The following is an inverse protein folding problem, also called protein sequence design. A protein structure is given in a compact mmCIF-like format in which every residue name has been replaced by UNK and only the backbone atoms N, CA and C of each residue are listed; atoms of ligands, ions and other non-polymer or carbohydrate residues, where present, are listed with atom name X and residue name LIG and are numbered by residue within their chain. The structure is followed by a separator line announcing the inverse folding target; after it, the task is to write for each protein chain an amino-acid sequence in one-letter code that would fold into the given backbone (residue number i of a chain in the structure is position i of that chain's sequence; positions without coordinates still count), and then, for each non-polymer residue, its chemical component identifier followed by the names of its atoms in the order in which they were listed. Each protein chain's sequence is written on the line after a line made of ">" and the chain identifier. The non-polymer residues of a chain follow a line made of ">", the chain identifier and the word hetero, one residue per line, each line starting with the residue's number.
data_IF_783469798389
#
_entry.id   IF_783469798389
#
_cell.length_a   1.000
_cell.length_b   1.000
_cell.length_c   1.000
_cell.angle_alpha   90.00
_cell.angle_beta   90.00
_cell.angle_gamma   90.00
#
_symmetry.space_group_name_H-M   'P 1'
#
loop_
_entity.id
_entity.type
_entity.pdbx_description
1 polymer ?
#
# COMPACT_ATOMS: atom_id res chain seq x y z
N UNK A 1 -9.03 15.06 -0.78
CA UNK A 1 -7.93 14.88 0.44
C UNK A 1 -9.07 14.57 1.08
N UNK A 2 -8.30 13.63 2.54
CA UNK A 2 -8.99 13.41 3.70
C UNK A 2 -8.24 13.25 5.08
N UNK A 3 -8.09 14.11 5.85
CA UNK A 3 -7.60 13.79 7.17
C UNK A 3 -8.26 13.43 8.39
N UNK A 4 -7.38 12.62 8.95
CA UNK A 4 -8.58 12.16 10.39
C UNK A 4 -7.32 11.02 11.08
N UNK A 5 -7.57 10.68 12.13
CA UNK A 5 -6.57 9.87 13.09
C UNK A 5 -7.29 8.54 12.62
N UNK A 6 -7.70 8.30 12.63
CA UNK A 6 -8.38 6.45 11.45
C UNK A 6 -9.18 6.76 10.73
N UNK A 7 -9.11 5.82 9.51
CA UNK A 7 -9.72 5.63 8.69
C UNK A 7 -10.07 3.74 8.40
N UNK A 8 -11.76 3.33 8.82
CA UNK A 8 -12.06 1.72 8.48
C UNK A 8 -12.75 2.10 7.60
N UNK A 9 -12.32 1.40 6.54
CA UNK A 9 -12.43 1.26 5.11
C UNK A 9 -13.39 -0.43 4.92
N UNK A 10 -13.55 -1.12 6.06
CA UNK A 10 -13.53 -3.02 6.09
C UNK A 10 -14.74 -2.91 5.44
N UNK A 11 -14.79 -3.75 4.19
CA UNK A 11 -15.94 -4.39 2.76
C UNK A 11 -16.29 -2.99 2.70
N UNK A 12 -15.55 -1.73 2.51
CA UNK A 12 -16.05 -0.80 2.17
C UNK A 12 -15.72 -0.57 0.87
N UNK A 13 -15.69 0.88 0.79
CA UNK A 13 -14.90 1.43 -1.07
C UNK A 13 -14.48 2.83 -1.06
N UNK A 14 -13.64 3.52 -0.93
CA UNK A 14 -13.10 4.65 -1.45
C UNK A 14 -12.47 4.93 -2.64
N UNK A 15 -12.45 5.70 -3.24
CA UNK A 15 -12.13 5.79 -4.28
C UNK A 15 -12.53 7.27 -5.48
N UNK A 16 -11.77 7.27 -6.32
CA UNK A 16 -11.60 8.81 -6.99
C UNK A 16 -11.13 8.80 -8.46
N UNK A 17 -11.33 10.06 -9.23
CA UNK A 17 -11.17 9.92 -10.79
C UNK A 17 -9.68 10.29 -10.48
N UNK A 18 -10.18 11.39 -10.30
CA UNK A 18 -8.41 12.66 -10.77
C UNK A 18 -6.92 12.18 -9.13
N UNK A 19 -7.85 11.52 -8.25
CA UNK A 19 -6.52 10.52 -7.15
C UNK A 19 -7.42 10.56 -5.90
N UNK A 20 -6.92 9.99 -4.71
CA UNK A 20 -7.49 9.77 -3.56
C UNK A 20 -5.98 10.57 -2.63
N UNK A 21 -5.73 10.96 -1.87
CA UNK A 21 -4.90 11.57 -0.69
C UNK A 21 -5.48 11.12 0.66
N UNK A 22 -4.79 10.54 1.46
CA UNK A 22 -5.17 10.30 2.50
C UNK A 22 -4.19 10.77 3.45
N UNK A 23 -4.29 11.63 4.66
CA UNK A 23 -3.21 11.60 5.64
C UNK A 23 -4.04 11.33 6.67
N UNK A 24 -3.63 9.65 7.50
CA UNK A 24 -4.28 9.29 8.33
C UNK A 24 -3.15 8.99 9.92
N UNK A 25 -3.57 8.79 10.50
CA UNK A 25 -3.30 8.07 11.53
C UNK A 25 -2.76 6.27 11.54
N UNK A 26 -4.11 5.92 11.04
CA UNK A 26 -4.29 4.80 10.66
C UNK A 26 -4.89 4.06 9.84
N UNK A 27 -5.00 3.27 9.12
CA UNK A 27 -5.70 2.69 7.91
C UNK A 27 -6.10 1.29 8.00
N UNK A 28 -7.34 0.98 8.12
CA UNK A 28 -7.88 -0.53 8.01
C UNK A 28 -8.84 -0.62 6.95
N UNK A 29 -8.15 -1.11 6.24
CA UNK A 29 -8.76 -1.76 4.37
C UNK A 29 -9.03 -3.20 4.70
N UNK A 30 -9.02 -4.24 5.53
CA UNK A 30 -9.19 -5.14 5.35
C UNK A 30 -10.78 -5.74 4.94
N UNK A 31 -10.52 -6.87 3.59
CA UNK A 31 -11.55 -6.72 2.74
C UNK A 31 -12.29 -5.85 2.18
N UNK A 32 -11.74 -4.37 2.44
CA UNK A 32 -12.05 -2.94 1.12
C UNK A 32 -11.56 -3.15 0.36
N UNK A 33 -11.81 -2.00 -0.53
CA UNK A 33 -10.45 -1.55 -1.82
C UNK A 33 -10.73 0.11 -1.63
N UNK A 34 -9.45 0.73 -1.67
CA UNK A 34 -9.31 2.00 -2.31
C UNK A 34 -8.37 2.15 -3.59
N UNK A 35 -9.05 3.12 -4.18
CA UNK A 35 -8.65 3.01 -5.93
C UNK A 35 -8.69 4.44 -5.88
N UNK A 36 -7.68 4.88 -6.28
CA UNK A 36 -7.35 5.88 -7.51
C UNK A 36 -7.46 5.74 -9.28
N UNK A 37 -7.78 6.42 -9.62
CA UNK A 37 -7.47 6.70 -10.93
C UNK A 37 -6.27 6.79 -11.39
N UNK A 38 -5.81 8.10 -10.70
CA UNK A 38 -4.47 8.61 -11.19
C UNK A 38 -3.53 8.50 -10.19
N UNK A 39 -3.70 9.12 -8.68
CA UNK A 39 -2.49 9.25 -7.77
C UNK A 39 -3.16 8.83 -6.94
N UNK A 40 -2.36 7.42 -5.76
CA UNK A 40 -3.16 7.06 -4.46
C UNK A 40 -2.17 7.79 -3.78
N UNK A 41 -1.99 8.91 -2.83
CA UNK A 41 -1.26 8.81 -2.21
C UNK A 41 -1.85 9.05 -0.35
N UNK A 42 -1.21 7.99 0.08
CA UNK A 42 -1.12 7.80 1.43
C UNK A 42 0.17 8.34 2.29
N UNK A 43 -0.36 8.87 3.43
CA UNK A 43 0.46 9.22 4.52
C UNK A 43 -0.02 9.04 5.56
N UNK A 44 1.00 8.11 6.22
CA UNK A 44 0.17 7.79 7.63
C UNK A 44 1.27 7.72 8.48
N UNK A 45 1.23 8.28 9.68
CA UNK A 45 2.23 7.92 11.15
C UNK A 45 2.24 6.70 12.07
N UNK A 46 0.84 5.63 11.74
CA UNK A 46 0.98 4.35 12.03
C UNK A 46 0.50 3.63 11.23
N UNK A 47 -0.17 2.57 11.15
CA UNK A 47 0.28 1.30 10.63
C UNK A 47 -1.04 1.39 9.58
N UNK A 48 -0.91 0.69 8.29
CA UNK A 48 -2.09 0.12 7.43
C UNK A 48 -2.03 -1.33 7.13
N UNK A 49 -3.34 -1.61 7.43
CA UNK A 49 -3.58 -2.74 7.52
C UNK A 49 -4.61 -3.33 6.38
N UNK A 50 -4.11 -3.87 5.05
CA UNK A 50 -4.60 -3.88 3.95
C UNK A 50 -4.71 -6.11 3.66
N UNK A 51 -5.21 -6.33 4.52
CA UNK A 51 -5.12 -8.03 4.85
C UNK A 51 -6.33 -8.48 3.95
N UNK A 52 -6.55 -9.00 2.62
CA UNK A 52 -7.58 -9.17 2.25
C UNK A 52 -7.74 -8.29 1.45
N UNK A 53 -7.12 -6.74 1.18
CA UNK A 53 -7.76 -5.65 1.10
C UNK A 53 -7.61 -5.19 -0.73
N UNK A 54 -7.87 -4.36 -1.10
CA UNK A 54 -6.92 -3.88 -2.24
C UNK A 54 -6.88 -2.13 -1.90
N UNK A 55 -5.53 -1.84 -2.40
CA UNK A 55 -5.12 -0.95 -2.14
C UNK A 55 -4.67 -0.64 -4.11
N UNK A 56 -5.30 -0.09 -4.68
CA UNK A 56 -5.06 0.56 -6.34
C UNK A 56 -4.93 1.82 -6.97
N UNK A 57 -4.00 2.06 -7.48
CA UNK A 57 -3.94 2.85 -8.39
C UNK A 57 -3.82 2.75 -9.76
N UNK A 58 -4.73 3.52 -10.81
CA UNK A 58 -4.41 3.35 -12.49
C UNK A 58 -3.29 4.10 -12.91
N UNK A 59 -2.82 4.80 -11.64
CA UNK A 59 -1.02 5.67 -12.45
C UNK A 59 -0.32 5.61 -11.23
N UNK A 60 0.38 6.63 -10.50
CA UNK A 60 0.99 6.59 -9.01
C UNK A 60 0.52 6.02 -8.08
N UNK A 61 1.59 5.35 -7.06
CA UNK A 61 1.25 4.94 -5.78
C UNK A 61 2.40 4.99 -4.96
N UNK A 62 2.26 5.91 -3.91
CA UNK A 62 2.80 6.85 -3.07
C UNK A 62 2.52 6.62 -1.45
N UNK A 63 2.93 5.62 -0.72
CA UNK A 63 2.71 5.17 0.59
C UNK A 63 3.74 5.26 1.34
N UNK A 64 3.76 6.37 2.25
CA UNK A 64 4.20 6.86 3.58
C UNK A 64 3.71 5.67 5.38
N UNK A 65 4.22 5.24 5.28
CA UNK A 65 3.70 4.55 6.93
C UNK A 65 4.50 3.83 8.21
N UNK A 66 4.21 3.77 9.18
CA UNK A 66 4.85 3.15 10.28
C UNK A 66 4.84 1.86 9.87
N UNK A 67 4.00 0.99 9.25
CA UNK A 67 3.96 -0.42 9.35
C UNK A 67 2.63 -0.55 8.04
N UNK A 68 3.31 -1.82 7.39
CA UNK A 68 1.93 -2.30 6.34
C UNK A 68 2.26 -3.71 6.54
N UNK A 69 0.89 -4.37 6.46
CA UNK A 69 0.18 -5.63 6.84
C UNK A 69 -0.75 -5.86 5.48
N UNK A 70 -0.16 -6.32 4.96
CA UNK A 70 -0.92 -6.91 2.82
C UNK A 70 -1.14 -8.49 3.15
N UNK A 71 -1.61 -8.98 4.12
CA UNK A 71 -1.61 -10.30 3.67
C UNK A 71 -2.18 -11.45 3.02
N UNK A 72 -2.98 -12.02 2.03
CA UNK A 72 -3.39 -12.25 0.91
C UNK A 72 -4.26 -10.94 0.52
N UNK A 73 -3.65 -9.62 0.48
CA UNK A 73 -4.28 -8.33 0.50
C UNK A 73 -3.64 -8.23 -0.99
N UNK A 74 -3.87 -7.09 -1.50
CA UNK A 74 -3.15 -6.43 -3.21
C UNK A 74 -2.44 -5.01 -3.21
N UNK A 75 -1.25 -4.44 -3.28
CA UNK A 75 -1.08 -3.36 -3.17
C UNK A 75 -0.36 -2.95 -4.91
N UNK A 76 -0.95 -2.54 -5.68
CA UNK A 76 -1.03 -2.24 -6.90
C UNK A 76 -1.16 -1.47 -7.46
N UNK A 77 0.14 -0.65 -8.98
CA UNK A 77 0.36 0.36 -9.66
C UNK A 77 0.22 0.19 -10.99
N UNK A 78 -0.53 0.86 -11.74
CA UNK A 78 -0.20 0.74 -13.17
C UNK A 78 1.13 2.01 -13.99
N UNK A 79 1.09 2.50 -12.88
CA UNK A 79 2.62 3.65 -12.65
C UNK A 79 3.67 3.13 -11.36
N UNK A 80 4.70 3.91 -11.72
CA UNK A 80 5.45 3.99 -10.52
C UNK A 80 4.98 3.66 -8.74
N UNK A 81 5.63 2.64 -8.51
CA UNK A 81 4.81 2.55 -6.96
C UNK A 81 6.34 2.97 -5.91
N UNK A 82 5.99 3.76 -4.92
CA UNK A 82 6.80 4.16 -4.15
C UNK A 82 6.57 3.54 -2.69
N UNK A 83 6.91 2.90 -1.98
CA UNK A 83 6.74 2.49 -0.30
C UNK A 83 7.76 2.63 0.63
N UNK A 84 7.43 3.94 1.34
CA UNK A 84 8.69 3.89 2.57
C UNK A 84 7.49 3.56 4.07
N UNK A 85 7.74 2.17 4.10
CA UNK A 85 7.19 1.86 5.58
C UNK A 85 8.55 1.87 6.62
N UNK A 86 8.31 2.44 7.89
CA UNK A 86 9.47 2.71 8.57
C UNK A 86 10.11 1.13 9.53
N UNK A 87 8.72 0.61 9.69
CA UNK A 87 8.85 -0.43 10.81
C UNK A 87 8.57 -1.84 9.66
N UNK A 88 8.03 -3.18 10.21
CA UNK A 88 7.58 -4.02 8.92
C UNK A 88 6.50 -3.86 8.01
N UNK A 89 7.29 -4.35 6.75
CA UNK A 89 6.59 -4.76 5.50
C UNK A 89 5.99 -6.36 5.63
N UNK A 90 4.86 -6.95 5.79
CA UNK A 90 4.41 -8.27 6.22
C UNK A 90 3.31 -8.46 4.60
N UNK A 91 3.86 -9.12 3.77
CA UNK A 91 3.03 -9.38 2.49
C UNK A 91 3.22 -10.75 2.21
N UNK A 92 2.50 -11.34 3.72
CA UNK A 92 2.36 -12.91 3.07
C UNK A 92 1.11 -13.39 2.68
N UNK A 93 1.60 -14.33 1.54
CA UNK A 93 0.16 -14.60 0.51
C UNK A 93 -0.71 -13.45 -0.46
N UNK A 94 0.43 -12.35 0.04
CA UNK A 94 -0.38 -11.05 -0.88
C UNK A 94 0.49 -10.59 -2.30
N UNK A 95 -0.03 -9.38 -2.60
CA UNK A 95 0.94 -8.79 -3.55
C UNK A 95 1.15 -7.19 -4.16
N UNK A 96 2.41 -7.09 -4.50
CA UNK A 96 2.87 -5.66 -3.86
C UNK A 96 3.49 -5.56 -5.54
N UNK A 97 2.43 -4.85 -6.47
CA UNK A 97 2.84 -4.75 -8.00
C UNK A 97 2.90 -3.23 -8.38
N UNK A 98 3.58 -3.03 -9.06
CA UNK A 98 3.82 -1.93 -10.04
C UNK A 98 4.49 -2.33 -11.41
N UNK A 99 3.39 -1.68 -12.41
CA UNK A 99 3.62 -1.96 -13.88
C UNK A 99 5.21 -1.02 -14.15
N UNK A 100 4.93 -0.12 -14.25
CA UNK A 100 5.85 0.98 -14.39
C UNK A 100 7.85 0.93 -13.35
N UNK A 101 7.82 0.54 -12.15
CA UNK A 101 8.64 0.51 -11.54
C UNK A 101 8.09 0.70 -9.93
N UNK A 102 8.81 -0.33 -9.14
CA UNK A 102 8.63 -0.32 -7.76
C UNK A 102 9.73 -0.54 -6.99
N UNK A 103 9.79 0.91 -5.84
CA UNK A 103 10.40 0.83 -4.89
C UNK A 103 9.91 0.45 -3.28
N UNK A 104 10.77 -0.07 -2.40
CA UNK A 104 9.84 -0.40 -1.37
C UNK A 104 10.87 -0.07 -0.38
N UNK A 105 11.37 0.57 0.89
CA UNK A 105 11.51 0.77 1.32
C UNK A 105 11.04 0.07 3.14
N UNK A 106 12.17 -0.38 4.17
CA UNK A 106 11.49 -0.93 4.98
C UNK A 106 12.53 -1.47 6.48
N UNK A 107 12.53 -1.75 7.84
CA UNK A 107 13.30 -1.85 8.69
C UNK A 107 13.52 -3.55 8.45
N UNK A 108 11.93 -3.89 8.29
CA UNK A 108 11.67 -5.68 7.73
C UNK A 108 10.78 -5.91 6.61
N UNK A 109 11.16 -6.94 6.02
CA UNK A 109 10.40 -7.57 4.85
C UNK A 109 10.11 -9.10 5.38
N UNK A 110 8.91 -9.52 5.19
CA UNK A 110 8.22 -10.80 5.24
C UNK A 110 7.30 -10.81 3.97
N UNK A 111 8.25 -11.62 2.76
CA UNK A 111 7.02 -12.01 1.71
C UNK A 111 7.18 -13.59 1.55
N UNK A 112 6.47 -13.79 2.40
CA UNK A 112 6.63 -15.23 2.41
C UNK A 112 5.42 -16.07 1.91
N UNK A 113 4.70 -17.33 2.54
CA UNK A 113 3.67 -18.22 2.25
C UNK A 113 3.15 -18.01 0.64
N UNK A 114 4.11 -17.80 -0.54
CA UNK A 114 3.59 -17.26 -1.75
C UNK A 114 3.08 -16.16 -2.24
N UNK A 115 4.02 -15.32 -1.13
CA UNK A 115 4.31 -13.43 -1.18
C UNK A 115 4.71 -13.50 -2.68
N UNK A 116 4.15 -12.18 -3.18
CA UNK A 116 5.19 -11.43 -4.67
C UNK A 116 4.83 -10.06 -4.59
N UNK A 117 6.53 -9.85 -4.67
CA UNK A 117 7.21 -8.55 -4.94
C UNK A 117 7.40 -8.51 -6.91
N UNK A 118 6.53 -7.30 -7.48
CA UNK A 118 7.06 -7.54 -8.81
C UNK A 118 6.93 -6.38 -9.59
N UNK A 119 7.85 -5.57 -10.44
CA UNK A 119 7.25 -4.53 -11.23
C UNK A 119 8.56 -4.52 -11.93
N UNK A 120 8.16 -3.54 -13.67
CA UNK A 120 9.31 -3.45 -14.19
C UNK A 120 10.25 -2.37 -13.58
N UNK A 121 11.52 -3.16 -12.90
CA UNK A 121 12.61 -2.75 -11.99
C UNK A 121 11.86 -2.89 -10.62
N UNK A 122 12.21 -3.40 -9.91
CA UNK A 122 12.41 -3.47 -8.48
C UNK A 122 13.60 -3.23 -7.47
N UNK A 123 13.33 -2.25 -6.77
CA UNK A 123 14.85 -1.60 -5.80
C UNK A 123 14.10 -1.97 -4.14
N UNK A 124 14.68 -2.99 -3.65
CA UNK A 124 14.44 -3.04 -2.60
C UNK A 124 15.36 -2.65 -1.42
N UNK A 125 15.11 -1.66 -0.50
CA UNK A 125 16.24 -1.64 0.56
C UNK A 125 15.52 -1.81 2.16
N UNK A 126 15.71 -3.14 2.68
CA UNK A 126 15.39 -3.42 3.45
C UNK A 126 16.29 -4.04 4.96
N UNK A 127 16.05 -4.28 6.32
CA UNK A 127 17.00 -4.43 7.19
C UNK A 127 18.11 -3.41 7.77
N UNK A 128 17.41 -2.29 7.71
CA UNK A 128 17.81 -0.88 8.05
C UNK A 128 17.82 -0.96 9.60
#
# INVERSE_FOLDING_TARGET
>A
MLTADNLNNQNGVVSGQQGVQLTLGQLTNSGGSVYAKNTLGLTLTGAVNNNQGVLRSDGTLDLEAASLANTGGRVTSAGVATLQVDAAVVNQGGQIISDAGLTLSSASLDNSQSGRIAGNGVVLTTGA
#
